data_IF_410244335862
#
_entry.id   IF_410244335862
#
_cell.length_a   1.000
_cell.length_b   1.000
_cell.length_c   1.000
_cell.angle_alpha   90.00
_cell.angle_beta   90.00
_cell.angle_gamma   90.00
#
_symmetry.space_group_name_H-M   'P 1'
#
loop_
_entity.id
_entity.type
_entity.pdbx_description
1 polymer ?
#
# COMPACT_ATOMS: atom_id res chain seq x y z
N UNK A 1 31.62 -41.65 64.08
CA UNK A 1 32.20 -40.12 64.10
C UNK A 1 31.60 -39.65 62.73
N UNK A 2 30.76 -38.38 62.68
CA UNK A 2 30.60 -37.28 62.21
C UNK A 2 30.75 -37.14 60.35
N UNK A 3 29.40 -37.78 58.89
CA UNK A 3 29.82 -37.25 57.97
C UNK A 3 29.29 -35.61 57.96
N UNK A 4 30.37 -35.19 57.01
CA UNK A 4 29.75 -33.90 56.83
C UNK A 4 28.87 -33.23 55.41
N UNK A 5 27.86 -33.10 55.65
CA UNK A 5 26.63 -32.63 54.83
C UNK A 5 27.31 -31.66 53.78
N UNK A 6 27.17 -31.78 52.40
CA UNK A 6 27.03 -30.96 51.24
C UNK A 6 25.71 -30.08 51.93
N UNK A 7 26.52 -28.69 52.01
CA UNK A 7 25.58 -27.50 51.80
C UNK A 7 25.13 -27.11 50.10
N UNK A 8 23.70 -26.98 49.89
CA UNK A 8 23.29 -26.39 48.59
C UNK A 8 23.24 -25.33 48.49
N UNK A 9 24.25 -24.27 47.91
CA UNK A 9 23.83 -22.68 48.23
C UNK A 9 22.89 -22.19 46.89
N UNK A 10 21.63 -22.31 47.14
CA UNK A 10 20.84 -21.96 46.11
C UNK A 10 20.84 -20.54 45.93
N UNK A 11 21.81 -19.94 44.71
CA UNK A 11 22.02 -18.82 44.25
C UNK A 11 20.73 -18.73 43.70
N UNK A 12 20.24 -17.47 44.41
CA UNK A 12 18.99 -16.60 44.00
C UNK A 12 19.33 -15.41 43.06
N UNK A 13 18.93 -16.00 41.94
CA UNK A 13 19.00 -14.95 40.70
C UNK A 13 18.20 -13.92 41.13
N UNK A 14 18.58 -13.33 41.39
CA UNK A 14 17.47 -11.76 41.19
C UNK A 14 18.03 -11.12 39.87
N UNK A 15 16.63 -11.86 39.13
CA UNK A 15 16.04 -11.01 37.81
C UNK A 15 16.00 -9.83 37.97
N UNK A 16 17.31 -8.66 37.15
CA UNK A 16 17.43 -7.93 37.46
C UNK A 16 16.04 -7.64 36.11
N UNK A 17 14.81 -6.64 36.27
CA UNK A 17 13.54 -6.48 35.55
C UNK A 17 14.57 -5.09 34.86
N UNK A 18 14.77 -5.06 34.00
CA UNK A 18 15.35 -4.07 33.51
C UNK A 18 13.83 -3.26 33.01
N UNK A 19 13.38 -2.19 33.26
CA UNK A 19 11.94 -1.14 32.63
C UNK A 19 12.64 -1.44 31.07
N UNK A 20 11.64 -1.93 30.63
CA UNK A 20 11.42 -2.07 29.33
C UNK A 20 11.31 -0.35 29.22
N UNK A 21 12.03 -0.27 28.01
CA UNK A 21 12.68 1.52 27.87
C UNK A 21 11.48 2.11 27.76
N UNK A 22 11.64 3.61 28.20
CA UNK A 22 10.89 4.44 28.66
C UNK A 22 10.29 4.72 26.77
N UNK A 23 9.29 4.65 26.98
CA UNK A 23 8.45 4.32 25.35
C UNK A 23 8.48 5.63 24.73
N UNK A 24 9.33 5.81 23.82
CA UNK A 24 9.67 6.99 22.70
C UNK A 24 8.43 7.92 22.84
N UNK A 25 8.75 8.89 23.05
CA UNK A 25 7.65 9.99 22.99
C UNK A 25 6.38 10.17 21.41
N UNK A 26 5.55 9.80 21.62
CA UNK A 26 5.26 9.54 20.03
C UNK A 26 5.08 11.21 19.43
N UNK A 27 5.18 10.97 17.91
CA UNK A 27 4.52 12.71 17.08
C UNK A 27 3.50 12.36 17.19
N UNK A 28 3.01 13.66 16.79
CA UNK A 28 1.52 14.12 16.83
C UNK A 28 0.80 13.26 15.54
N UNK A 29 1.40 12.76 14.06
CA UNK A 29 1.23 12.12 13.67
C UNK A 29 1.50 10.57 13.89
N UNK A 30 2.16 10.07 14.59
CA UNK A 30 2.36 8.29 15.26
C UNK A 30 1.02 8.42 16.16
N UNK A 31 0.85 9.66 17.14
CA UNK A 31 -0.44 9.39 17.72
C UNK A 31 -1.75 9.33 17.03
N UNK A 32 -1.55 10.06 15.72
CA UNK A 32 -3.37 10.26 14.89
C UNK A 32 -3.11 8.83 14.72
N UNK A 33 -2.21 8.62 14.05
CA UNK A 33 -2.24 6.74 13.01
C UNK A 33 -2.50 5.79 14.02
N UNK A 34 -1.81 5.85 15.02
CA UNK A 34 -2.39 4.87 16.52
C UNK A 34 -3.57 5.39 16.57
N UNK A 35 -4.04 6.16 16.59
CA UNK A 35 -5.75 6.02 17.14
C UNK A 35 -6.80 6.13 15.87
N UNK A 36 -6.47 6.03 14.47
CA UNK A 36 -7.03 5.69 13.48
C UNK A 36 -6.99 3.81 13.39
N UNK A 37 -5.96 3.39 13.74
CA UNK A 37 -5.61 1.88 14.07
C UNK A 37 -6.93 1.16 14.90
N UNK A 38 -6.70 1.74 16.61
CA UNK A 38 -7.26 1.77 17.38
C UNK A 38 -8.86 1.54 17.20
N UNK A 39 -9.50 3.12 16.27
CA UNK A 39 -11.16 2.92 15.79
C UNK A 39 -11.04 2.22 14.69
N UNK A 40 -10.18 1.81 13.93
CA UNK A 40 -10.59 0.59 13.09
C UNK A 40 -10.77 -0.99 13.25
N UNK A 41 -9.81 -1.10 14.39
CA UNK A 41 -9.79 -2.92 15.07
C UNK A 41 -10.64 -2.55 15.33
N UNK A 42 -11.14 -1.71 17.16
CA UNK A 42 -12.48 -1.66 17.36
C UNK A 42 -13.50 -1.46 16.96
N UNK A 43 -13.80 -1.17 15.63
CA UNK A 43 -14.83 -1.32 14.73
C UNK A 43 -15.31 -2.56 13.87
N UNK A 44 -14.01 -3.19 13.77
CA UNK A 44 -13.86 -4.24 13.13
C UNK A 44 -13.46 -4.55 11.50
N UNK A 45 -13.25 -3.40 11.33
CA UNK A 45 -12.73 -3.09 9.71
C UNK A 45 -11.11 -3.39 9.49
N UNK A 46 -10.05 -3.91 10.71
CA UNK A 46 -9.22 -4.43 10.63
C UNK A 46 -8.97 -5.37 11.99
N UNK A 47 -8.53 -6.00 11.68
CA UNK A 47 -8.07 -7.70 12.38
C UNK A 47 -7.35 -6.91 13.66
N UNK A 48 -6.98 -7.84 14.53
CA UNK A 48 -6.68 -6.96 15.87
C UNK A 48 -4.64 -7.55 15.61
N UNK A 49 -4.46 -9.02 14.77
CA UNK A 49 -3.20 -9.38 14.66
C UNK A 49 -2.54 -7.88 13.41
N UNK A 50 -3.52 -7.58 12.36
CA UNK A 50 -2.94 -6.78 11.67
C UNK A 50 -2.65 -4.88 12.66
N UNK A 51 -3.93 -4.62 13.08
CA UNK A 51 -3.63 -3.61 14.16
C UNK A 51 -2.46 -3.87 14.91
N UNK A 52 -2.15 -5.15 15.42
CA UNK A 52 -0.45 -4.78 16.01
C UNK A 52 0.49 -4.38 15.49
N UNK A 53 0.21 -5.14 14.53
CA UNK A 53 1.65 -4.97 12.67
C UNK A 53 1.53 -3.89 12.53
N UNK A 54 0.74 -3.01 12.52
CA UNK A 54 0.65 -1.89 12.13
C UNK A 54 1.07 -0.95 13.23
N UNK A 55 0.66 -1.16 14.72
CA UNK A 55 1.85 -0.08 15.25
C UNK A 55 2.95 -0.18 15.51
N UNK A 56 3.55 -1.33 15.22
CA UNK A 56 4.64 -1.99 15.12
C UNK A 56 5.53 -0.82 13.76
N UNK A 57 4.51 -1.24 12.91
CA UNK A 57 5.32 -0.02 11.48
C UNK A 57 5.15 0.97 11.87
N UNK A 58 4.44 1.33 12.91
CA UNK A 58 4.55 3.46 13.28
C UNK A 58 5.07 3.40 14.26
N UNK A 59 5.45 2.98 14.96
CA UNK A 59 6.69 3.03 16.05
C UNK A 59 8.21 2.95 15.36
N UNK A 60 8.31 1.78 14.37
CA UNK A 60 9.50 1.93 13.59
C UNK A 60 10.11 2.78 13.03
N UNK A 61 8.55 3.57 12.12
CA UNK A 61 8.95 4.77 11.51
C UNK A 61 9.29 5.99 12.47
N UNK A 62 8.67 6.21 13.44
CA UNK A 62 9.26 7.15 14.55
C UNK A 62 10.67 6.91 14.78
N UNK A 63 10.89 5.79 14.76
CA UNK A 63 12.34 5.96 15.60
C UNK A 63 13.20 5.83 14.34
N UNK A 64 12.98 5.27 13.23
CA UNK A 64 13.83 5.80 12.43
C UNK A 64 14.10 7.32 11.67
N UNK A 65 12.89 7.59 11.67
CA UNK A 65 12.80 9.51 11.28
C UNK A 65 13.47 10.11 13.00
N UNK A 66 13.11 9.90 13.58
CA UNK A 66 14.28 10.51 15.13
C UNK A 66 15.88 10.39 14.98
N UNK A 67 16.04 9.14 14.41
CA UNK A 67 17.74 8.58 14.64
C UNK A 67 18.00 8.50 13.27
N UNK A 68 17.71 8.99 12.21
CA UNK A 68 17.87 8.59 10.56
C UNK A 68 18.82 9.93 10.04
N UNK A 69 19.27 10.06 9.47
CA UNK A 69 19.72 11.31 8.57
C UNK A 69 19.00 11.65 8.08
N UNK A 70 19.07 13.70 7.75
CA UNK A 70 17.73 14.61 7.56
C UNK A 70 17.18 14.04 6.29
N UNK A 71 17.28 13.59 5.09
CA UNK A 71 16.54 13.46 4.02
C UNK A 71 15.59 11.96 4.28
N UNK A 72 16.45 11.24 4.94
CA UNK A 72 15.73 9.63 5.55
C UNK A 72 14.92 10.19 6.41
N UNK A 73 14.86 10.71 7.24
CA UNK A 73 14.08 11.65 8.04
C UNK A 73 12.88 12.14 7.48
N UNK A 74 13.10 13.17 6.87
CA UNK A 74 12.18 13.88 6.03
C UNK A 74 11.21 12.99 5.04
N UNK A 75 11.71 12.00 4.48
CA UNK A 75 10.82 10.79 3.66
C UNK A 75 9.91 10.09 4.70
N UNK A 76 10.63 9.80 5.85
CA UNK A 76 9.38 9.18 6.61
C UNK A 76 8.58 9.94 7.44
N UNK A 77 8.76 11.06 8.13
CA UNK A 77 8.17 12.52 8.76
C UNK A 77 7.05 12.41 7.37
N UNK A 78 7.39 12.25 6.33
CA UNK A 78 5.96 12.24 4.95
C UNK A 78 5.54 11.56 5.34
N UNK A 79 6.02 10.03 5.32
CA UNK A 79 5.28 8.81 5.53
C UNK A 79 4.41 8.79 6.62
N UNK A 80 4.48 9.19 7.67
CA UNK A 80 3.69 9.46 8.34
C UNK A 80 2.60 10.44 8.76
N UNK A 81 2.71 12.01 8.11
CA UNK A 81 2.07 12.70 7.88
C UNK A 81 0.71 12.10 7.05
N UNK A 82 1.20 11.44 5.87
CA UNK A 82 0.40 10.29 5.03
C UNK A 82 -0.80 9.42 5.62
N UNK A 83 -0.26 8.57 6.49
CA UNK A 83 -0.91 7.68 6.85
C UNK A 83 -2.19 8.71 8.26
N UNK A 84 -1.51 9.38 8.78
CA UNK A 84 -2.70 10.63 9.79
C UNK A 84 -2.64 11.39 9.05
N UNK A 85 -2.80 11.59 7.72
CA UNK A 85 -3.99 12.56 7.46
C UNK A 85 -5.04 11.81 7.20
N UNK A 86 -5.23 10.68 6.71
CA UNK A 86 -6.54 9.83 6.58
C UNK A 86 -6.93 8.77 8.13
N UNK A 87 -6.54 9.05 9.14
CA UNK A 87 -6.43 8.45 10.41
C UNK A 87 -7.80 8.06 10.38
N UNK A 88 -9.11 8.26 10.10
CA UNK A 88 -10.35 8.22 10.27
C UNK A 88 -11.25 6.98 9.16
N UNK A 89 -10.54 7.29 8.14
CA UNK A 89 -10.97 6.06 7.46
C UNK A 89 -9.95 4.76 6.90
N UNK A 90 -9.33 4.43 7.76
CA UNK A 90 -8.90 2.88 7.48
C UNK A 90 -9.85 1.65 7.61
N UNK A 91 -10.50 0.99 6.47
CA UNK A 91 -10.65 -0.17 6.31
C UNK A 91 -9.51 -1.34 5.93
N UNK A 92 -9.69 -2.25 6.20
CA UNK A 92 -8.49 -3.55 5.66
C UNK A 92 -7.71 -3.28 4.19
N UNK A 93 -8.30 -2.90 3.38
CA UNK A 93 -7.51 -2.57 1.94
C UNK A 93 -7.01 -1.69 2.04
N UNK A 94 -7.22 -0.37 2.80
CA UNK A 94 -6.61 0.75 2.71
C UNK A 94 -5.37 1.24 3.62
N UNK A 95 -5.68 0.54 4.71
CA UNK A 95 -4.55 0.40 5.90
C UNK A 95 -3.63 -0.82 5.60
N UNK A 96 -3.83 -1.81 4.96
CA UNK A 96 -2.71 -2.86 4.40
C UNK A 96 -1.79 -1.97 3.10
N UNK A 97 -2.40 -1.09 1.86
CA UNK A 97 -2.00 -0.40 1.09
C UNK A 97 -0.86 0.42 2.10
N UNK A 98 -1.13 1.04 2.91
CA UNK A 98 -0.47 2.19 3.84
C UNK A 98 0.80 1.87 4.44
N UNK A 99 0.47 0.85 5.51
CA UNK A 99 0.78 0.62 6.41
C UNK A 99 2.14 -0.42 5.96
N UNK A 100 1.75 -1.14 4.69
CA UNK A 100 3.02 -1.90 3.75
C UNK A 100 3.43 -1.21 3.56
N UNK A 101 3.47 0.19 2.86
CA UNK A 101 3.99 0.94 1.84
C UNK A 101 4.87 1.94 3.06
N UNK A 102 4.92 2.01 4.37
CA UNK A 102 5.19 2.55 5.98
C UNK A 102 6.19 1.60 5.89
N UNK A 103 6.14 0.88 6.19
CA UNK A 103 7.13 -0.51 6.53
C UNK A 103 8.15 -1.15 5.41
N UNK A 104 7.46 -0.27 3.54
CA UNK A 104 8.51 -0.66 3.11
C UNK A 104 9.56 0.30 2.98
N UNK A 105 9.26 1.53 3.16
CA UNK A 105 9.86 2.73 3.53
C UNK A 105 10.96 2.65 4.56
N UNK A 106 10.60 2.29 5.54
CA UNK A 106 11.41 1.78 6.86
C UNK A 106 12.67 0.95 6.41
N UNK A 107 11.91 -0.09 5.96
CA UNK A 107 13.18 -1.23 5.70
C UNK A 107 14.06 -0.80 4.75
N UNK A 108 13.63 0.10 3.66
CA UNK A 108 14.50 0.49 2.56
C UNK A 108 15.36 1.25 3.31
N UNK A 109 15.31 2.90 3.80
CA UNK A 109 15.74 3.38 4.24
C UNK A 109 16.81 3.56 5.17
N UNK A 110 16.31 2.65 6.11
CA UNK A 110 17.50 1.64 7.34
C UNK A 110 18.47 1.37 6.29
N UNK A 111 18.49 0.60 5.23
CA UNK A 111 19.55 -0.63 4.61
C UNK A 111 19.88 0.29 3.24
N UNK A 112 19.27 1.40 3.05
CA UNK A 112 20.00 1.85 1.39
C UNK A 112 19.84 3.21 1.42
N UNK A 113 20.72 4.21 0.51
CA UNK A 113 20.60 5.35 0.24
C UNK A 113 19.59 5.75 -0.19
N UNK A 114 19.23 6.83 -0.60
CA UNK A 114 18.03 7.73 -1.07
C UNK A 114 18.14 7.06 -2.54
N UNK A 115 17.35 6.44 -3.18
CA UNK A 115 17.25 6.63 -4.53
C UNK A 115 16.57 7.39 -5.01
N UNK A 116 16.96 7.76 -7.01
CA UNK A 116 16.53 8.48 -7.85
C UNK A 116 14.94 8.93 -7.66
N UNK A 117 14.35 9.53 -8.36
CA UNK A 117 12.96 9.82 -8.46
C UNK A 117 12.30 9.00 -9.70
N UNK A 118 11.70 8.48 -9.07
CA UNK A 118 10.77 7.66 -10.03
C UNK A 118 11.73 6.05 -10.04
N UNK A 119 12.31 5.84 -8.72
CA UNK A 119 12.68 4.75 -8.74
C UNK A 119 11.51 3.14 -8.22
N UNK A 120 11.73 2.40 -8.70
CA UNK A 120 10.81 1.37 -7.87
C UNK A 120 11.17 0.23 -7.82
N UNK A 121 11.01 0.28 -6.49
CA UNK A 121 11.12 -1.85 -5.55
C UNK A 121 9.86 -2.46 -5.89
N UNK A 122 10.21 -3.41 -5.31
CA UNK A 122 9.31 -4.93 -5.27
C UNK A 122 9.51 -5.41 -3.51
N UNK A 123 8.10 -4.87 -3.03
CA UNK A 123 7.50 -5.77 -1.86
C UNK A 123 8.04 -7.69 -1.71
N UNK A 124 7.92 -7.55 -0.59
CA UNK A 124 7.86 -9.28 -0.26
C UNK A 124 6.69 -9.87 -0.78
N UNK A 125 5.72 -9.10 -1.41
CA UNK A 125 4.28 -9.58 -1.64
C UNK A 125 4.28 -9.39 -3.30
N UNK A 126 5.04 -9.12 -4.08
CA UNK A 126 5.16 -8.46 -4.96
C UNK A 126 4.95 -7.06 -5.85
N UNK A 127 4.30 -6.29 -4.46
CA UNK A 127 3.86 -5.13 -4.95
C UNK A 127 5.43 -4.46 -5.07
N UNK A 128 4.70 -3.39 -5.85
CA UNK A 128 5.69 -2.24 -6.43
C UNK A 128 5.47 -0.90 -6.03
N UNK A 129 6.20 -0.30 -5.07
CA UNK A 129 6.69 0.83 -4.99
C UNK A 129 7.16 1.82 -5.54
N UNK A 130 6.82 3.14 -5.73
CA UNK A 130 7.94 4.13 -6.63
C UNK A 130 8.26 5.42 -5.52
N UNK A 131 9.17 5.32 -5.63
CA UNK A 131 10.14 6.46 -5.01
C UNK A 131 9.69 8.07 -5.70
N UNK A 132 9.56 8.77 -4.65
CA UNK A 132 8.97 10.42 -5.07
C UNK A 132 9.62 10.90 -4.23
N UNK A 133 10.72 11.77 -4.45
CA UNK A 133 11.64 13.02 -3.64
C UNK A 133 10.81 13.51 -2.82
N UNK A 134 10.85 13.42 -1.35
CA UNK A 134 10.35 14.34 -0.17
C UNK A 134 9.72 13.52 -0.05
N UNK A 135 8.54 12.55 -0.48
CA UNK A 135 7.76 11.76 0.31
C UNK A 135 8.01 10.42 0.42
N UNK A 136 9.03 9.68 -0.60
CA UNK A 136 9.13 8.17 0.04
C UNK A 136 8.49 6.96 -0.92
N UNK A 137 8.63 6.16 -1.11
CA UNK A 137 8.38 4.82 -1.59
C UNK A 137 6.73 5.05 -1.63
N UNK A 138 5.93 5.04 -2.50
CA UNK A 138 4.57 5.05 -2.88
C UNK A 138 3.97 3.65 -2.92
N UNK A 139 2.64 3.70 -2.94
CA UNK A 139 2.04 2.39 -3.60
C UNK A 139 1.45 2.75 -4.68
N UNK A 140 1.81 2.33 -5.93
CA UNK A 140 1.55 3.21 -7.33
C UNK A 140 0.53 2.34 -8.46
N UNK A 141 -0.22 1.97 -8.12
CA UNK A 141 -1.27 1.80 -8.67
C UNK A 141 -1.83 1.04 -10.17
N UNK A 142 -0.78 2.23 -11.15
CA UNK A 142 -0.57 2.27 -12.55
C UNK A 142 0.79 0.96 -12.66
N UNK A 143 1.70 1.30 -11.54
CA UNK A 143 3.05 0.43 -11.64
C UNK A 143 2.80 -1.11 -11.62
N UNK A 144 2.07 -1.39 -10.56
CA UNK A 144 1.57 -2.82 -9.74
C UNK A 144 0.60 -2.97 -11.47
N UNK A 145 -0.03 -2.41 -11.62
CA UNK A 145 -1.00 -3.70 -12.97
C UNK A 145 -0.12 -3.38 -14.10
N UNK A 146 0.89 -2.30 -14.54
CA UNK A 146 1.79 -2.70 -15.67
C UNK A 146 2.17 -3.74 -15.33
N UNK A 147 2.93 -4.46 -14.18
CA UNK A 147 3.83 -5.26 -13.76
C UNK A 147 3.08 -6.14 -13.89
N UNK A 148 1.92 -6.46 -13.14
CA UNK A 148 1.08 -7.90 -13.06
C UNK A 148 0.21 -7.95 -14.83
N UNK A 149 0.48 -7.00 -16.45
CA UNK A 149 -0.10 -7.59 -17.14
C UNK A 149 1.54 -8.13 -17.86
N UNK A 150 2.60 -7.29 -17.38
CA UNK A 150 4.43 -8.14 -18.20
C UNK A 150 4.29 -9.34 -17.51
N UNK A 151 3.82 -9.80 -16.01
CA UNK A 151 3.60 -10.98 -15.35
C UNK A 151 3.13 -12.33 -16.44
N UNK A 152 1.70 -11.28 -16.65
CA UNK A 152 0.78 -12.49 -17.29
C UNK A 152 1.39 -12.75 -18.99
N UNK A 153 1.67 -11.89 -19.35
CA UNK A 153 2.09 -11.76 -20.88
C UNK A 153 3.72 -12.94 -20.66
N UNK A 154 4.29 -12.70 -19.89
CA UNK A 154 5.63 -13.29 -19.21
C UNK A 154 5.14 -14.88 -19.34
N UNK A 155 4.15 -15.40 -18.83
CA UNK A 155 3.51 -16.75 -18.72
C UNK A 155 4.45 -17.09 -17.37
N UNK A 156 4.83 -15.95 -16.19
CA UNK A 156 5.10 -16.23 -14.71
C UNK A 156 3.86 -16.67 -13.93
N UNK A 157 3.10 -17.39 -14.21
CA UNK A 157 2.07 -18.21 -13.48
C UNK A 157 2.16 -17.96 -11.83
N UNK A 158 3.39 -18.14 -11.16
CA UNK A 158 3.42 -17.88 -9.61
C UNK A 158 3.71 -16.30 -8.99
N UNK A 159 4.29 -15.21 -10.38
CA UNK A 159 3.99 -14.26 -10.13
C UNK A 159 3.23 -13.61 -10.41
N UNK A 160 2.29 -13.15 -11.71
CA UNK A 160 1.35 -13.26 -11.66
C UNK A 160 0.38 -13.71 -10.52
N UNK A 161 -0.10 -14.56 -10.09
CA UNK A 161 -0.58 -14.71 -9.01
C UNK A 161 -0.33 -14.34 -7.79
N UNK A 162 0.60 -14.07 -7.21
CA UNK A 162 1.27 -13.42 -6.23
C UNK A 162 0.80 -11.85 -5.74
N UNK A 163 1.49 -11.54 -7.43
CA UNK A 163 0.78 -9.87 -7.34
C UNK A 163 -0.75 -9.56 -7.98
N UNK A 164 -1.51 -10.57 -8.02
CA UNK A 164 -2.87 -10.31 -8.42
C UNK A 164 -3.29 -10.87 -6.88
N UNK A 165 -3.06 -11.70 -6.15
CA UNK A 165 -3.89 -11.68 -5.06
C UNK A 165 -3.48 -10.49 -3.86
N UNK A 166 -2.01 -10.07 -3.47
CA UNK A 166 -2.33 -9.01 -3.35
C UNK A 166 -2.27 -7.62 -3.59
N UNK A 167 -2.78 -7.54 -4.98
CA UNK A 167 -3.84 -6.09 -5.20
C UNK A 167 -5.23 -6.59 -5.06
N UNK A 168 -5.55 -7.36 -5.17
CA UNK A 168 -6.97 -8.03 -4.66
C UNK A 168 -7.82 -7.58 -3.30
N UNK A 169 -6.62 -8.01 -2.64
CA UNK A 169 -6.55 -7.60 -0.92
C UNK A 169 -6.47 -6.14 -0.56
N UNK A 170 -5.67 -5.36 -1.47
CA UNK A 170 -6.08 -3.80 -1.59
C UNK A 170 -6.80 -2.95 -2.53
N UNK A 171 -7.77 -3.57 -2.96
CA UNK A 171 -8.92 -3.15 -3.58
C UNK A 171 -10.18 -2.43 -2.86
N UNK A 172 -10.10 -1.16 -3.07
CA UNK A 172 -11.26 -0.11 -2.09
C UNK A 172 -12.47 -0.78 -2.74
N UNK A 173 -13.63 -1.37 -1.89
CA UNK A 173 -14.96 -1.46 -2.08
C UNK A 173 -15.49 0.05 -2.70
N UNK A 174 -16.46 -0.23 -3.15
CA UNK A 174 -17.45 1.03 -3.38
C UNK A 174 -18.89 0.57 -3.64
N UNK A 175 -19.84 1.43 -3.56
CA UNK A 175 -21.36 1.13 -3.73
C UNK A 175 -21.42 0.59 -5.34
N UNK A 176 -22.43 -0.09 -5.18
CA UNK A 176 -22.18 -0.67 -6.52
C UNK A 176 -21.41 -1.99 -7.04
N UNK A 177 -20.66 -2.52 -6.43
CA UNK A 177 -19.63 -3.29 -6.16
C UNK A 177 -18.37 -3.14 -7.11
N UNK A 178 -18.44 -2.05 -7.11
CA UNK A 178 -17.27 -1.25 -7.98
C UNK A 178 -16.06 -1.69 -7.22
N UNK A 179 -14.59 -1.49 -7.67
CA UNK A 179 -13.31 -1.80 -6.92
C UNK A 179 -12.49 -0.48 -7.29
N UNK A 180 -11.54 0.24 -6.12
CA UNK A 180 -10.76 1.21 -6.91
C UNK A 180 -9.33 0.88 -6.01
N UNK A 181 -8.28 1.22 -6.74
CA UNK A 181 -7.03 1.43 -6.26
C UNK A 181 -6.79 3.26 -6.12
N UNK A 182 -6.34 3.10 -4.64
CA UNK A 182 -6.05 4.28 -4.47
C UNK A 182 -4.57 4.99 -4.57
N UNK A 183 -4.69 6.28 -5.03
CA UNK A 183 -2.95 6.59 -4.28
C UNK A 183 -3.12 7.11 -3.23
N UNK A 184 -2.62 7.19 -2.17
CA UNK A 184 -2.25 7.58 -0.53
C UNK A 184 -2.18 8.99 -0.52
N UNK A 185 -1.49 9.54 -1.43
CA UNK A 185 -0.26 10.58 -1.52
C UNK A 185 -0.99 11.94 -2.16
N UNK A 186 -0.95 13.26 -1.68
CA UNK A 186 -1.07 14.49 -2.55
C UNK A 186 -0.24 14.39 -3.75
N UNK A 187 -0.87 14.83 -4.96
CA UNK A 187 -0.31 15.08 -6.57
C UNK A 187 -0.83 16.38 -7.13
N UNK A 188 -0.13 17.27 -7.03
CA UNK A 188 -0.31 18.79 -7.60
C UNK A 188 -1.39 19.01 -6.44
N UNK A 189 -3.05 19.33 -7.36
CA UNK A 189 -4.07 19.74 -6.42
C UNK A 189 -4.34 18.89 -5.46
N UNK A 190 -4.24 17.45 -5.78
CA UNK A 190 -4.79 16.22 -5.81
C UNK A 190 -4.95 15.81 -4.44
N UNK A 191 -5.67 15.60 -3.03
CA UNK A 191 -5.37 15.25 -1.75
C UNK A 191 -5.75 14.21 -1.94
N UNK A 192 -5.36 13.31 -1.35
CA UNK A 192 -5.67 11.66 -0.76
C UNK A 192 -6.64 11.36 -0.22
N UNK A 193 -7.16 9.99 -0.24
CA UNK A 193 -7.06 9.42 -1.41
C UNK A 193 -7.58 9.69 -2.77
N UNK A 194 -6.62 9.43 -3.58
CA UNK A 194 -7.57 9.57 -5.21
C UNK A 194 -7.33 8.57 -6.09
N UNK A 195 -8.03 8.28 -7.30
CA UNK A 195 -7.83 7.18 -8.33
C UNK A 195 -7.66 7.74 -9.16
N UNK A 196 -6.97 6.86 -10.78
CA UNK A 196 -6.94 7.40 -11.59
C UNK A 196 -7.46 6.89 -12.78
N UNK A 197 -8.21 7.20 -13.95
CA UNK A 197 -9.15 5.97 -14.87
C UNK A 197 -8.24 5.85 -15.90
N UNK A 198 -7.15 5.75 -16.03
CA UNK A 198 -6.07 5.17 -16.49
C UNK A 198 -5.37 4.25 -15.44
N UNK A 199 -5.39 3.85 -14.38
CA UNK A 199 -4.74 3.01 -13.40
C UNK A 199 -6.27 1.74 -13.67
N UNK A 200 -7.47 1.82 -13.54
CA UNK A 200 -8.49 1.53 -13.22
C UNK A 200 -8.34 0.85 -14.81
N UNK A 201 -8.40 1.30 -16.14
CA UNK A 201 -8.40 0.63 -17.53
C UNK A 201 -7.58 -0.44 -16.98
N UNK A 202 -6.61 -0.40 -16.95
CA UNK A 202 -4.72 -1.43 -16.83
C UNK A 202 -5.37 -2.29 -16.03
N UNK A 203 -5.69 -1.54 -14.82
CA UNK A 203 -6.45 -2.83 -13.86
C UNK A 203 -7.10 -4.03 -14.83
N UNK A 204 -8.33 -3.37 -15.15
CA UNK A 204 -8.93 -4.22 -15.92
C UNK A 204 -8.79 -5.72 -16.82
N UNK A 205 -7.65 -4.62 -17.59
CA UNK A 205 -7.12 -5.59 -18.62
C UNK A 205 -5.95 -6.44 -17.70
N UNK A 206 -5.18 -5.79 -17.10
CA UNK A 206 -4.33 -7.33 -16.47
C UNK A 206 -4.80 -7.99 -15.78
N UNK A 207 -6.01 -7.96 -14.39
CA UNK A 207 -6.49 -8.73 -13.72
C UNK A 207 -7.52 -9.86 -14.81
N UNK A 208 -8.18 -9.45 -16.06
CA UNK A 208 -8.28 -10.43 -17.41
C UNK A 208 -8.21 -11.36 -17.64
N UNK A 209 -6.32 -10.78 -17.85
CA UNK A 209 -5.62 -11.88 -18.53
C UNK A 209 -4.44 -12.66 -17.52
N UNK A 210 -5.03 -11.82 -16.29
CA UNK A 210 -4.39 -13.05 -14.79
C UNK A 210 -5.32 -14.02 -14.96
N UNK A 211 -6.57 -13.91 -15.03
CA UNK A 211 -7.71 -14.86 -14.60
C UNK A 211 -7.26 -16.14 -15.88
N UNK A 212 -7.13 -15.04 -17.07
CA UNK A 212 -6.87 -15.99 -18.38
C UNK A 212 -5.59 -17.31 -18.33
N UNK A 213 -4.40 -16.80 -17.70
CA UNK A 213 -3.08 -17.35 -17.28
C UNK A 213 -3.71 -18.55 -16.61
N UNK A 214 -3.99 -17.72 -15.54
CA UNK A 214 -4.67 -18.55 -14.10
C UNK A 214 -5.55 -19.76 -13.90
N UNK A 215 -6.43 -20.04 -14.95
CA UNK A 215 -7.66 -20.04 -14.86
C UNK A 215 -8.40 -19.76 -13.63
N UNK A 216 -8.20 -18.92 -13.02
CA UNK A 216 -9.12 -18.32 -12.08
C UNK A 216 -9.85 -17.06 -12.68
N UNK A 217 -11.51 -17.66 -12.33
CA UNK A 217 -12.54 -17.05 -12.37
C UNK A 217 -12.94 -15.79 -11.45
N UNK A 218 -12.29 -15.85 -10.39
CA UNK A 218 -12.25 -14.70 -8.96
C UNK A 218 -11.53 -13.23 -9.77
N UNK A 219 -10.78 -13.64 -10.18
CA UNK A 219 -9.89 -12.53 -10.79
C UNK A 219 -10.19 -12.10 -12.35
N UNK A 220 -11.01 -12.40 -12.76
CA UNK A 220 -11.97 -11.63 -13.72
C UNK A 220 -12.97 -10.82 -13.71
N UNK A 221 -13.61 -11.41 -12.33
CA UNK A 221 -14.51 -10.69 -11.28
C UNK A 221 -14.30 -9.31 -11.27
N UNK A 222 -12.89 -9.49 -10.25
CA UNK A 222 -11.90 -8.73 -9.65
C UNK A 222 -11.73 -7.55 -10.87
N UNK A 223 -11.64 -8.09 -12.36
CA UNK A 223 -11.61 -7.34 -13.33
C UNK A 223 -12.54 -6.79 -14.15
N UNK A 224 -13.94 -7.17 -13.83
CA UNK A 224 -15.21 -6.51 -13.98
C UNK A 224 -15.72 -5.65 -12.94
N UNK A 225 -15.09 -5.63 -11.61
CA UNK A 225 -15.51 -4.93 -10.77
C UNK A 225 -14.25 -3.03 -10.92
N UNK A 226 -12.99 -3.62 -11.25
CA UNK A 226 -12.30 -2.45 -11.70
C UNK A 226 -12.94 -1.39 -12.79
N UNK A 227 -13.34 -2.30 -14.23
CA UNK A 227 -14.11 -2.00 -15.21
C UNK A 227 -15.39 -0.93 -14.92
N UNK A 228 -16.31 -1.55 -14.18
CA UNK A 228 -17.48 -0.97 -13.39
C UNK A 228 -17.13 0.79 -12.90
N UNK A 229 -15.78 0.81 -12.65
CA UNK A 229 -15.34 1.86 -11.61
C UNK A 229 -14.99 3.41 -12.64
N UNK A 230 -15.28 2.74 -13.90
CA UNK A 230 -14.44 3.84 -15.34
C UNK A 230 -15.30 5.13 -15.55
N UNK A 231 -17.40 4.61 -15.27
CA UNK A 231 -17.85 5.73 -15.32
C UNK A 231 -17.90 6.65 -14.93
N UNK A 232 -17.44 6.69 -13.53
CA UNK A 232 -17.06 7.66 -12.87
C UNK A 232 -16.12 8.41 -12.78
N UNK A 233 -15.45 7.67 -13.69
CA UNK A 233 -13.35 8.60 -14.19
C UNK A 233 -14.26 8.98 -15.39
N UNK A 234 -15.11 9.20 -16.28
CA UNK A 234 -14.96 9.86 -17.14
C UNK A 234 -15.89 11.41 -17.36
N UNK A 235 -14.71 12.31 -18.04
CA UNK A 235 -15.52 13.58 -18.59
C UNK A 235 -15.93 14.01 -19.76
N UNK A 236 -17.03 14.69 -19.82
CA UNK A 236 -17.18 15.20 -21.26
C UNK A 236 -15.97 15.96 -21.62
N UNK A 237 -15.84 15.83 -22.94
CA UNK A 237 -15.29 17.31 -23.51
C UNK A 237 -15.74 17.55 -25.12
N UNK A 238 -15.47 18.57 -25.75
CA UNK A 238 -16.13 18.60 -27.05
C UNK A 238 -15.66 17.31 -28.31
N UNK A 239 -14.54 16.67 -28.18
CA UNK A 239 -14.12 15.43 -28.33
C UNK A 239 -14.66 13.89 -28.59
N UNK A 240 -15.55 14.54 -27.03
CA UNK A 240 -16.37 12.79 -26.37
C UNK A 240 -16.12 12.50 -25.30
N UNK A 241 -15.99 11.73 -24.93
CA UNK A 241 -15.58 10.90 -23.32
C UNK A 241 -14.11 10.56 -23.45
N UNK A 242 -14.17 11.39 -22.51
CA UNK A 242 -12.05 11.43 -22.21
C UNK A 242 -11.99 10.62 -20.75
N UNK A 243 -11.03 9.72 -20.32
CA UNK A 243 -10.83 9.28 -19.17
C UNK A 243 -9.82 10.29 -18.44
N UNK A 244 -10.44 10.33 -17.22
CA UNK A 244 -9.68 11.33 -16.65
C UNK A 244 -8.12 10.85 -16.18
N UNK A 245 -6.39 10.62 -15.88
CA UNK A 245 -5.95 10.46 -15.87
C UNK A 245 -5.77 10.87 -13.90
N UNK A 246 -5.99 12.20 -14.08
CA UNK A 246 -6.51 11.90 -12.21
C UNK A 246 -7.67 12.28 -11.75
N UNK A 247 -8.30 11.39 -11.29
CA UNK A 247 -10.03 11.76 -10.84
C UNK A 247 -10.29 13.27 -10.30
N UNK A 248 -9.56 13.33 -9.70
CA UNK A 248 -9.29 15.41 -9.17
C UNK A 248 -9.52 16.07 -9.87
N UNK A 249 -8.87 15.85 -11.42
CA UNK A 249 -9.33 17.09 -12.26
C UNK A 249 -9.79 17.02 -13.32
N UNK A 250 -10.05 18.12 -14.27
CA UNK A 250 -10.27 17.70 -15.61
C UNK A 250 -9.19 18.10 -16.78
N UNK A 251 -7.74 17.75 -16.26
CA UNK A 251 -7.18 17.72 -17.48
C UNK A 251 -6.79 16.37 -18.44
N UNK A 252 -6.75 17.12 -19.78
CA UNK A 252 -7.15 16.13 -20.86
C UNK A 252 -6.05 15.94 -21.03
N UNK A 253 -5.30 14.47 -21.17
CA UNK A 253 -4.30 14.17 -20.96
C UNK A 253 -4.25 13.22 -22.08
N UNK A 254 -3.62 13.13 -22.90
CA UNK A 254 -3.65 12.50 -24.63
C UNK A 254 -2.93 11.12 -24.51
N UNK A 255 -1.71 10.85 -23.94
CA UNK A 255 -1.50 9.76 -23.84
C UNK A 255 -2.12 8.51 -22.53
N UNK A 256 -2.89 9.30 -21.66
CA UNK A 256 -3.15 8.69 -20.48
C UNK A 256 -4.83 8.08 -21.00
N UNK A 257 -5.47 9.03 -21.83
CA UNK A 257 -6.61 8.42 -23.28
C UNK A 257 -6.33 7.64 -23.88
N UNK A 258 -5.36 7.66 -24.95
CA UNK A 258 -4.84 6.19 -25.58
C UNK A 258 -4.40 5.11 -24.74
N UNK A 259 -3.56 5.07 -24.01
CA UNK A 259 -3.36 4.01 -23.24
C UNK A 259 -4.69 3.08 -22.39
N UNK A 260 -5.12 4.48 -21.76
CA UNK A 260 -6.66 3.52 -21.21
C UNK A 260 -8.15 2.69 -22.40
N UNK A 261 -7.32 2.97 -23.34
CA UNK A 261 -8.79 2.90 -24.58
C UNK A 261 -8.05 1.83 -25.09
N UNK A 262 -6.51 1.60 -25.00
CA UNK A 262 -6.23 0.30 -25.63
C UNK A 262 -6.58 -0.89 -24.08
N UNK A 263 -6.06 -0.20 -23.53
CA UNK A 263 -6.56 -1.18 -22.09
C UNK A 263 -8.02 -2.09 -22.04
N UNK A 264 -9.02 -1.39 -22.46
CA UNK A 264 -10.42 -1.45 -22.31
C UNK A 264 -10.66 -2.25 -23.38
N UNK A 265 -10.08 -2.15 -24.67
CA UNK A 265 -10.04 -2.96 -25.80
C UNK A 265 -9.37 -4.32 -25.59
N UNK A 266 -8.61 -4.13 -24.66
CA UNK A 266 -8.02 -5.55 -24.79
C UNK A 266 -8.30 -5.89 -23.48
N UNK A 267 -9.11 -5.57 -21.94
CA UNK A 267 -9.94 -6.30 -21.40
C UNK A 267 -11.56 -6.58 -21.76
N UNK A 268 -11.64 -6.21 -23.26
CA UNK A 268 -13.23 -6.42 -24.15
C UNK A 268 -13.06 -7.96 -24.92
N UNK A 269 -11.99 -7.98 -25.02
CA UNK A 269 -10.96 -9.31 -25.75
C UNK A 269 -11.07 -10.83 -25.19
N UNK A 270 -10.89 -9.95 -23.44
CA UNK A 270 -10.61 -11.02 -23.18
C UNK A 270 -11.57 -11.18 -21.78
N UNK A 271 -12.49 -10.90 -21.38
CA UNK A 271 -13.39 -10.92 -20.57
C UNK A 271 -14.46 -11.67 -20.82
#
# INVERSE_FOLDING_TARGET
MRRPAAAFAVAACVALAWPLGAAAARTAAGALADRGIDRAARIGWIKAPDAQAYHADVYLAERAARFGPPLRRQALESQLAQVSTIWDSYIGPRALALFSQLRENVDYLTAHPIPADGTDVTGPDGVVYRWFSGKGFEFHPLANFSMLDNLAAAKNADGTRQLADALVARAIPQPGGRWYWEYAFPYGMGRPPWASGLSQSVAAQALARASALLGDPALLDAARKAYATIPGLIQGTSAGPWIRLYGFNHETVLNAQLQAVLSLREYAATA
#
